data_IF_906891900558
#
_entry.id   IF_906891900558
#
_cell.length_a   1.000
_cell.length_b   1.000
_cell.length_c   1.000
_cell.angle_alpha   90.00
_cell.angle_beta   90.00
_cell.angle_gamma   90.00
#
_symmetry.space_group_name_H-M   'P 1'
#
loop_
_entity.id
_entity.type
_entity.pdbx_description
1 polymer ?
#
# COMPACT_ATOMS: atom_id res chain seq x y z
N UNK A 1 42.40 -12.87 35.28
CA UNK A 1 40.61 -12.41 35.11
C UNK A 1 39.76 -12.86 34.11
N UNK A 2 38.53 -13.06 34.69
CA UNK A 2 37.58 -14.31 34.27
C UNK A 2 37.05 -13.93 32.76
N UNK A 3 36.90 -15.05 31.97
CA UNK A 3 35.81 -15.08 30.50
C UNK A 3 34.46 -14.47 30.77
N UNK A 4 34.22 -13.72 30.40
CA UNK A 4 32.36 -13.04 29.81
C UNK A 4 31.58 -14.55 29.20
N UNK A 5 30.65 -15.03 30.11
CA UNK A 5 30.11 -15.99 29.93
C UNK A 5 28.83 -15.07 29.01
N UNK A 6 28.77 -15.16 27.66
CA UNK A 6 27.25 -14.41 26.98
C UNK A 6 25.68 -15.41 27.31
N UNK A 7 24.80 -15.17 27.97
CA UNK A 7 23.41 -16.10 28.03
C UNK A 7 23.05 -15.99 26.70
N UNK A 8 23.19 -17.22 26.25
CA UNK A 8 22.17 -17.63 24.90
C UNK A 8 20.50 -17.78 25.12
N UNK A 9 20.24 -16.29 24.86
CA UNK A 9 18.66 -16.75 25.07
C UNK A 9 18.16 -17.32 24.06
N UNK A 10 17.62 -18.88 24.29
CA UNK A 10 16.89 -19.47 22.83
C UNK A 10 14.99 -19.06 23.26
N UNK A 11 14.83 -18.22 22.21
CA UNK A 11 13.75 -17.38 22.08
C UNK A 11 12.54 -18.97 21.96
N UNK A 12 11.55 -19.36 22.48
CA UNK A 12 11.03 -20.27 21.48
C UNK A 12 9.97 -19.55 20.98
N UNK A 13 10.14 -19.09 19.54
CA UNK A 13 8.87 -18.78 18.96
C UNK A 13 7.37 -19.73 18.69
N UNK A 14 6.26 -19.09 19.43
CA UNK A 14 5.31 -19.93 19.13
C UNK A 14 4.26 -19.88 17.98
N UNK A 15 4.59 -20.47 16.91
CA UNK A 15 3.79 -20.10 15.58
C UNK A 15 2.62 -20.49 16.61
N UNK A 16 1.89 -19.68 16.17
CA UNK A 16 0.50 -19.20 16.17
C UNK A 16 -0.17 -19.11 14.79
N UNK A 17 -0.70 -20.57 14.38
CA UNK A 17 -1.65 -20.39 13.20
C UNK A 17 -2.92 -19.88 13.01
N UNK A 18 -3.01 -19.05 12.94
CA UNK A 18 -4.82 -18.44 12.73
C UNK A 18 -4.24 -19.20 11.58
N UNK A 19 -5.84 -19.50 11.11
CA UNK A 19 -6.22 -19.55 9.30
C UNK A 19 -6.11 -17.94 8.72
N UNK A 20 -5.01 -17.63 8.41
CA UNK A 20 -4.84 -15.79 7.39
C UNK A 20 -5.84 -16.28 6.64
N UNK A 21 -6.87 -15.33 6.35
CA UNK A 21 -7.54 -15.56 5.06
C UNK A 21 -7.13 -14.25 4.10
N UNK A 22 -5.64 -14.46 3.72
CA UNK A 22 -5.81 -13.07 2.74
C UNK A 22 -6.45 -12.98 2.13
N UNK A 23 -6.78 -11.58 1.68
CA UNK A 23 -7.76 -10.99 0.26
C UNK A 23 -7.10 -11.71 -0.78
N UNK A 24 -7.42 -12.59 -1.66
CA UNK A 24 -7.12 -12.62 -3.04
C UNK A 24 -6.86 -11.33 -4.21
N UNK A 25 -5.83 -10.64 -3.70
CA UNK A 25 -5.45 -9.32 -4.29
C UNK A 25 -5.06 -10.45 -5.85
N UNK A 26 -5.73 -10.07 -7.43
CA UNK A 26 -4.64 -10.66 -8.16
C UNK A 26 -3.74 -10.44 -9.22
N UNK A 27 -3.43 -9.38 -8.34
CA UNK A 27 -1.96 -8.29 -8.71
C UNK A 27 -1.83 -7.52 -7.85
N UNK A 28 -0.57 -7.15 -7.90
CA UNK A 28 0.49 -6.08 -7.01
C UNK A 28 -0.06 -4.99 -7.05
N UNK A 29 0.40 -4.15 -8.35
CA UNK A 29 0.17 -2.53 -8.32
C UNK A 29 -1.77 -2.62 -9.13
N UNK A 30 -1.67 -3.43 -10.33
CA UNK A 30 -3.28 -3.35 -10.44
C UNK A 30 -4.27 -3.30 -9.41
N UNK A 31 -5.28 -1.82 -9.14
CA UNK A 31 -6.03 -2.08 -8.07
C UNK A 31 -7.29 -2.96 -9.12
N UNK A 32 -7.86 -3.70 -8.63
CA UNK A 32 -9.10 -4.18 -8.36
C UNK A 32 -10.31 -3.55 -8.38
N UNK A 33 -11.93 -4.14 -8.49
CA UNK A 33 -12.68 -3.02 -8.23
C UNK A 33 -13.73 -3.85 -7.19
N UNK A 34 -13.63 -5.26 -6.31
CA UNK A 34 -14.17 -5.46 -5.13
C UNK A 34 -14.04 -4.57 -4.08
N UNK A 35 -15.12 -4.45 -3.91
CA UNK A 35 -15.39 -3.57 -2.12
C UNK A 35 -14.54 -4.52 -1.25
N UNK A 36 -13.53 -4.18 -0.19
CA UNK A 36 -13.88 -5.05 1.01
C UNK A 36 -15.04 -5.68 2.20
N UNK A 37 -16.18 -4.98 1.66
CA UNK A 37 -17.64 -5.33 1.68
C UNK A 37 -18.11 -4.55 3.49
N UNK A 38 -19.01 -4.33 3.56
CA UNK A 38 -19.84 -3.47 4.50
C UNK A 38 -19.62 -4.25 5.68
N UNK A 39 -18.73 -3.57 6.59
CA UNK A 39 -18.22 -4.02 7.86
C UNK A 39 -16.96 -4.64 8.35
N UNK A 40 -16.84 -4.94 7.20
CA UNK A 40 -15.62 -5.75 6.58
C UNK A 40 -14.55 -4.74 7.19
N UNK A 41 -13.37 -5.44 7.77
CA UNK A 41 -11.89 -4.41 7.70
C UNK A 41 -10.53 -5.65 7.41
N UNK A 42 -9.56 -5.38 6.93
CA UNK A 42 -8.47 -5.77 6.57
C UNK A 42 -7.58 -4.81 7.31
N UNK A 43 -6.49 -5.18 7.81
CA UNK A 43 -5.00 -4.49 8.36
C UNK A 43 -4.25 -5.34 7.85
N UNK A 44 -3.26 -4.46 7.35
CA UNK A 44 -2.27 -5.03 6.65
C UNK A 44 -0.59 -3.94 7.18
N UNK A 45 0.77 -4.64 6.74
CA UNK A 45 2.10 -4.15 7.77
C UNK A 45 2.92 -4.78 6.99
N UNK A 46 3.65 -3.12 6.70
CA UNK A 46 5.27 -3.70 5.78
C UNK A 46 6.24 -2.78 6.54
N UNK A 47 7.20 -4.29 6.61
CA UNK A 47 8.41 -3.84 6.84
C UNK A 47 9.53 -4.17 5.69
N UNK A 48 10.11 -2.91 5.77
CA UNK A 48 10.98 -2.96 4.56
C UNK A 48 12.35 -2.81 5.33
N UNK A 49 13.09 -3.53 4.86
CA UNK A 49 14.46 -3.49 5.11
C UNK A 49 15.52 -3.06 4.49
N UNK A 50 16.51 -1.97 4.09
CA UNK A 50 17.16 -2.03 3.56
C UNK A 50 18.43 -1.76 3.82
N UNK A 51 19.69 -1.89 3.54
CA UNK A 51 20.85 -1.82 3.97
C UNK A 51 22.06 -1.93 2.51
N UNK A 52 23.16 -1.32 2.95
CA UNK A 52 24.57 -1.05 1.90
C UNK A 52 23.54 -0.15 0.74
N UNK A 53 24.10 0.69 0.91
CA UNK A 53 24.21 1.15 -0.39
C UNK A 53 25.40 1.27 -0.98
N UNK A 54 26.09 2.08 -2.49
CA UNK A 54 27.03 1.94 -3.41
C UNK A 54 27.85 2.57 -2.71
N UNK A 55 27.51 3.57 -2.17
CA UNK A 55 27.71 4.82 -1.46
C UNK A 55 28.01 5.05 0.44
N UNK A 56 27.50 4.68 0.60
CA UNK A 56 27.22 3.97 2.25
C UNK A 56 27.25 2.63 2.69
N UNK A 57 28.33 1.78 2.91
CA UNK A 57 28.33 0.76 3.32
C UNK A 57 27.66 0.38 4.46
N UNK A 58 27.39 1.36 5.48
CA UNK A 58 26.99 1.31 6.72
C UNK A 58 25.63 1.82 6.93
N UNK A 59 24.99 1.91 5.85
CA UNK A 59 23.78 2.85 5.69
C UNK A 59 22.60 1.62 5.65
N UNK A 60 21.75 1.68 6.33
CA UNK A 60 20.61 0.72 7.29
C UNK A 60 19.56 1.57 7.56
N UNK A 61 18.37 0.73 6.49
CA UNK A 61 16.94 1.89 7.05
C UNK A 61 15.87 0.72 7.01
N UNK A 62 15.03 0.76 8.36
CA UNK A 62 14.29 -0.25 8.36
C UNK A 62 12.68 1.05 8.03
N UNK A 63 11.82 0.16 6.89
CA UNK A 63 10.50 1.73 6.69
C UNK A 63 9.29 0.58 7.45
N UNK A 64 8.57 1.24 7.90
CA UNK A 64 7.54 0.59 8.35
C UNK A 64 5.72 1.33 8.20
N UNK A 65 5.07 0.64 7.26
CA UNK A 65 4.06 0.78 6.67
C UNK A 65 2.74 0.40 7.59
N UNK A 66 1.43 0.89 7.79
CA UNK A 66 0.43 -0.13 8.21
C UNK A 66 -1.06 1.18 7.41
N UNK A 67 -1.38 -0.21 7.62
CA UNK A 67 -2.50 0.47 6.47
C UNK A 67 -4.06 -0.25 7.34
N UNK A 68 -5.26 0.17 7.39
CA UNK A 68 -6.16 0.27 7.61
C UNK A 68 -7.37 0.04 6.68
N UNK A 69 -7.43 -0.78 6.73
CA UNK A 69 -9.13 -0.72 5.12
C UNK A 69 -10.66 -1.65 5.70
N UNK A 70 -11.12 -0.32 5.37
CA UNK A 70 -12.63 -0.37 6.25
C UNK A 70 -13.86 -0.26 5.41
N UNK A 71 -14.40 -1.72 4.79
CA UNK A 71 -15.82 -1.46 4.06
C UNK A 71 -17.14 -0.39 5.10
N UNK A 72 -16.83 0.82 4.25
CA UNK A 72 -18.04 1.57 4.81
C UNK A 72 -19.20 1.20 4.38
N UNK A 73 -19.56 1.05 3.32
CA UNK A 73 -21.07 0.36 2.36
C UNK A 73 -21.00 -0.57 1.79
N UNK A 74 -21.89 -1.63 0.93
CA UNK A 74 -21.38 -2.26 0.01
C UNK A 74 -20.63 -2.09 -1.39
N UNK A 75 -20.71 -0.68 -1.34
CA UNK A 75 -19.78 -0.32 -2.15
C UNK A 75 -19.31 1.15 -2.09
N UNK A 76 -18.46 1.16 -0.76
CA UNK A 76 -17.76 1.95 -0.78
C UNK A 76 -16.31 1.67 0.51
N UNK A 77 -15.12 1.61 0.00
CA UNK A 77 -14.44 1.69 1.27
C UNK A 77 -13.41 2.64 2.02
N UNK A 78 -13.00 2.72 2.95
CA UNK A 78 -12.22 3.63 3.51
C UNK A 78 -10.72 2.81 3.80
N UNK A 79 -9.69 3.56 3.48
CA UNK A 79 -8.45 3.07 3.59
C UNK A 79 -7.59 4.18 4.63
N UNK A 80 -7.12 4.11 5.29
CA UNK A 80 -6.65 4.75 5.90
C UNK A 80 -4.61 4.08 6.80
N UNK A 81 -4.23 4.86 6.31
CA UNK A 81 -2.90 4.41 6.26
C UNK A 81 -2.17 5.26 7.59
N UNK A 82 -1.97 4.90 8.30
CA UNK A 82 -1.30 5.34 9.89
C UNK A 82 0.04 6.05 9.65
N UNK A 83 0.56 6.94 9.92
CA UNK A 83 1.96 7.75 10.40
C UNK A 83 2.83 6.64 9.91
N UNK A 84 3.55 7.36 8.06
CA UNK A 84 4.33 5.80 7.98
C UNK A 84 5.68 6.56 8.29
N UNK A 85 6.58 5.39 9.09
CA UNK A 85 7.94 6.14 9.34
C UNK A 85 8.77 5.42 9.02
N UNK A 86 10.06 5.36 9.04
CA UNK A 86 11.47 4.87 9.23
C UNK A 86 12.45 5.26 10.13
N UNK A 87 13.11 4.29 10.64
CA UNK A 87 14.29 4.26 11.57
C UNK A 87 15.27 3.86 10.19
N UNK A 88 16.73 5.39 10.14
CA UNK A 88 17.26 5.16 9.34
C UNK A 88 18.84 5.25 10.50
N UNK A 89 19.21 4.31 9.88
CA UNK A 89 21.02 4.55 10.69
C UNK A 89 22.09 4.75 9.60
N UNK A 90 22.67 6.01 9.23
CA UNK A 90 23.60 6.45 8.55
C UNK A 90 25.16 7.24 9.19
N UNK A 91 25.90 7.86 8.46
CA UNK A 91 26.85 8.29 8.82
C UNK A 91 26.58 9.69 9.43
N UNK A 92 25.61 10.20 8.83
CA UNK A 92 24.97 11.75 9.17
C UNK A 92 23.51 11.68 9.95
N UNK A 93 22.96 10.57 10.11
CA UNK A 93 21.42 10.93 10.99
C UNK A 93 21.82 9.62 11.30
N UNK A 94 21.07 9.35 12.31
CA UNK A 94 20.68 7.67 13.91
C UNK A 94 19.35 8.14 14.20
N UNK A 95 18.18 7.67 13.41
CA UNK A 95 16.55 7.77 14.80
C UNK A 95 15.74 7.31 13.14
N UNK A 96 14.16 7.38 14.08
CA UNK A 96 13.45 7.79 13.35
C UNK A 96 13.30 8.90 12.91
N UNK A 97 12.47 8.66 11.88
CA UNK A 97 11.73 9.95 10.81
C UNK A 97 10.41 9.49 10.24
N UNK A 98 9.42 11.02 10.15
CA UNK A 98 7.98 10.49 9.80
C UNK A 98 8.19 10.46 8.27
N UNK A 99 6.95 10.16 7.68
CA UNK A 99 7.05 9.82 6.29
C UNK A 99 5.55 10.54 6.11
N UNK A 100 4.68 10.03 5.97
CA UNK A 100 3.46 10.39 5.37
C UNK A 100 2.38 9.82 6.45
N UNK A 101 1.21 10.59 6.24
CA UNK A 101 -0.07 9.91 6.79
C UNK A 101 -1.09 9.94 5.62
N UNK A 102 -1.99 9.11 4.79
CA UNK A 102 -2.71 8.77 3.86
C UNK A 102 -4.25 8.35 4.07
N UNK A 103 -5.25 9.17 3.27
CA UNK A 103 -6.38 8.25 3.41
C UNK A 103 -7.02 8.14 2.42
N UNK A 104 -7.63 6.81 1.39
CA UNK A 104 -8.04 6.51 0.74
C UNK A 104 -9.66 6.11 0.50
N UNK A 105 -10.31 6.72 -0.58
CA UNK A 105 -11.62 6.93 -0.81
C UNK A 105 -12.37 6.01 -1.94
N UNK A 106 -12.61 4.54 -1.90
CA UNK A 106 -13.07 4.03 -3.27
C UNK A 106 -14.06 3.73 -3.24
N UNK A 107 -15.04 4.05 -4.17
CA UNK A 107 -16.60 4.10 -4.47
C UNK A 107 -16.50 3.40 -5.88
N UNK A 108 -17.76 1.78 -5.62
CA UNK A 108 -17.81 1.18 -6.94
C UNK A 108 -19.00 0.96 -7.20
N UNK A 109 -19.32 2.08 -8.02
CA UNK A 109 -20.53 2.34 -8.52
C UNK A 109 -21.15 1.14 -9.36
N UNK A 110 -20.24 -0.16 -10.11
CA UNK A 110 -20.43 -1.27 -10.87
C UNK A 110 -19.72 -2.34 -10.74
N UNK A 111 -19.96 -3.38 -10.86
CA UNK A 111 -19.59 -4.54 -10.46
C UNK A 111 -18.93 -5.31 -11.59
N UNK A 112 -17.52 -5.80 -11.57
CA UNK A 112 -17.04 -6.43 -12.54
C UNK A 112 -17.82 -7.99 -12.99
N UNK A 113 -18.54 -8.59 -12.03
CA UNK A 113 -19.55 -9.35 -12.71
C UNK A 113 -20.28 -9.68 -13.20
N UNK A 114 -21.28 -8.85 -12.64
CA UNK A 114 -22.73 -8.55 -12.66
C UNK A 114 -22.66 -7.41 -13.95
N UNK A 115 -22.10 -6.46 -14.27
CA UNK A 115 -22.62 -5.38 -15.22
C UNK A 115 -21.64 -5.66 -16.40
N UNK A 116 -21.74 -4.82 -17.41
CA UNK A 116 -20.72 -4.74 -18.65
C UNK A 116 -19.38 -4.81 -18.36
N UNK A 117 -19.26 -3.84 -17.44
CA UNK A 117 -17.61 -3.36 -16.71
C UNK A 117 -17.57 -3.00 -15.57
N UNK A 118 -16.90 -3.46 -14.40
CA UNK A 118 -16.55 -3.10 -13.32
C UNK A 118 -15.97 -1.49 -13.02
N UNK A 119 -16.53 -0.96 -12.61
CA UNK A 119 -15.45 1.00 -12.27
C UNK A 119 -15.98 0.92 -11.00
N UNK A 120 -14.76 1.45 -10.89
CA UNK A 120 -14.35 2.11 -9.44
C UNK A 120 -13.43 3.91 -9.53
N UNK A 121 -14.17 4.37 -8.59
CA UNK A 121 -13.41 5.23 -8.13
C UNK A 121 -13.23 5.88 -7.23
N UNK A 122 -11.78 5.97 -7.09
CA UNK A 122 -10.42 6.07 -5.91
C UNK A 122 -10.10 7.21 -6.27
N UNK A 123 -9.77 8.00 -4.48
CA UNK A 123 -9.14 8.89 -4.43
C UNK A 123 -8.21 8.89 -3.29
N UNK A 124 -6.41 9.41 -3.47
CA UNK A 124 -5.97 8.81 -1.85
C UNK A 124 -5.62 10.99 -1.36
N UNK A 125 -5.82 10.96 -0.30
CA UNK A 125 -5.03 12.19 -0.20
C UNK A 125 -4.29 12.06 1.04
N UNK A 126 -2.63 12.63 0.69
CA UNK A 126 -1.67 12.36 1.83
C UNK A 126 -1.36 13.71 1.92
N UNK A 127 -1.00 13.48 3.41
CA UNK A 127 -0.08 14.88 3.91
C UNK A 127 1.24 14.28 4.41
N UNK A 128 2.47 14.76 3.85
CA UNK A 128 3.69 14.70 4.47
C UNK A 128 4.22 15.80 5.46
N UNK A 129 6.08 15.85 5.91
CA UNK A 129 6.18 17.13 6.25
C UNK A 129 5.97 18.38 5.91
N UNK A 130 6.21 18.37 4.39
CA UNK A 130 6.07 19.41 4.01
C UNK A 130 5.41 19.36 2.39
N UNK A 131 4.49 18.56 2.20
CA UNK A 131 3.50 17.98 1.10
C UNK A 131 2.52 17.92 1.00
N UNK A 132 1.41 17.71 0.44
CA UNK A 132 0.00 17.45 0.06
C UNK A 132 -0.08 16.64 -1.23
N UNK A 133 -0.55 15.84 -1.47
CA UNK A 133 -0.86 14.32 -1.73
C UNK A 133 -1.86 14.16 -2.79
N UNK A 134 -2.89 14.32 -3.68
CA UNK A 134 -3.83 13.77 -4.11
C UNK A 134 -3.47 12.54 -5.39
N UNK A 135 -4.03 11.53 -5.08
CA UNK A 135 -4.32 10.61 -6.35
C UNK A 135 -5.69 10.03 -6.87
N UNK A 136 -6.66 10.32 -7.54
CA UNK A 136 -7.41 10.62 -7.89
C UNK A 136 -7.22 8.99 -9.03
N UNK A 137 -7.90 8.01 -8.98
CA UNK A 137 -7.64 6.92 -10.33
C UNK A 137 -9.41 6.58 -10.77
N UNK A 138 -9.06 5.92 -11.63
CA UNK A 138 -10.21 5.65 -12.27
C UNK A 138 -9.88 3.81 -12.65
N UNK A 139 -10.82 3.24 -11.97
CA UNK A 139 -10.23 1.82 -11.88
C UNK A 139 -11.26 0.93 -12.63
N UNK A 140 -11.07 -0.13 -13.99
CA UNK A 140 -11.47 -0.84 -14.55
C UNK A 140 -11.52 -2.09 -14.60
N UNK A 141 -12.66 -2.92 -14.61
CA UNK A 141 -12.48 -4.53 -14.80
C UNK A 141 -13.52 -5.21 -15.47
N UNK A 142 -12.80 -6.44 -16.02
CA UNK A 142 -14.05 -7.37 -16.34
C UNK A 142 -13.61 -8.88 -16.19
N UNK A 143 -14.28 -9.55 -15.65
CA UNK A 143 -14.50 -11.00 -15.15
C UNK A 143 -15.20 -11.48 -16.27
N UNK A 144 -14.61 -12.62 -16.91
CA UNK A 144 -15.03 -13.67 -17.79
C UNK A 144 -14.59 -15.04 -17.07
N UNK A 145 -15.04 -15.96 -17.29
CA UNK A 145 -15.59 -17.01 -16.40
C UNK A 145 -13.91 -16.70 -15.28
N UNK A 146 -12.84 -17.28 -15.68
CA UNK A 146 -11.30 -17.77 -14.80
C UNK A 146 -10.74 -16.53 -14.98
N UNK A 147 -10.97 -15.65 -16.14
CA UNK A 147 -9.79 -14.03 -16.39
C UNK A 147 -10.60 -13.18 -15.69
N UNK A 148 -9.53 -12.41 -15.00
CA UNK A 148 -9.46 -11.56 -14.76
C UNK A 148 -9.42 -10.44 -15.41
N UNK A 149 -9.92 -8.65 -15.96
CA UNK A 149 -8.82 -8.09 -16.80
C UNK A 149 -9.13 -6.92 -16.30
N UNK A 150 -8.15 -5.84 -15.70
CA UNK A 150 -8.10 -4.89 -14.84
C UNK A 150 -7.45 -3.67 -15.30
N UNK A 151 -7.74 -2.98 -15.72
CA UNK A 151 -6.96 -1.51 -16.02
C UNK A 151 -7.20 -0.14 -14.87
N UNK A 152 -6.19 0.45 -14.74
CA UNK A 152 -6.31 1.86 -14.12
C UNK A 152 -5.91 2.67 -14.64
N UNK A 153 -6.25 3.75 -14.34
CA UNK A 153 -5.57 5.10 -15.05
C UNK A 153 -5.58 5.70 -13.58
N UNK A 154 -4.51 6.48 -13.30
CA UNK A 154 -3.77 6.93 -12.31
C UNK A 154 -3.26 8.34 -12.60
N UNK A 155 -3.55 9.58 -12.06
CA UNK A 155 -3.44 10.77 -12.14
C UNK A 155 -2.79 11.08 -10.21
N UNK A 156 -1.54 11.28 -10.32
CA UNK A 156 -1.12 11.74 -9.01
C UNK A 156 -0.86 13.06 -9.06
N UNK A 157 -0.74 14.14 -8.05
CA UNK A 157 -0.31 15.29 -8.04
C UNK A 157 0.12 15.77 -6.40
N UNK A 158 1.53 16.04 -6.29
CA UNK A 158 2.29 16.57 -5.37
C UNK A 158 2.22 17.84 -5.40
N UNK A 159 2.01 18.42 -4.00
CA UNK A 159 2.08 19.53 -4.01
C UNK A 159 3.54 20.04 -2.47
N UNK A 160 4.28 20.81 -2.93
CA UNK A 160 5.75 20.97 -2.04
C UNK A 160 5.47 22.29 -1.44
N UNK A 161 6.58 22.91 0.25
CA UNK A 161 6.14 23.57 0.01
C UNK A 161 4.86 24.48 0.95
N UNK A 162 3.75 23.59 1.12
CA UNK A 162 2.19 23.81 1.53
C UNK A 162 2.35 24.63 2.82
N UNK A 163 3.80 24.36 3.36
CA UNK A 163 3.56 24.60 5.10
C UNK A 163 4.89 25.66 4.83
N UNK A 164 5.41 26.25 3.99
CA UNK A 164 6.16 27.21 4.18
C UNK A 164 6.03 28.41 3.61
N UNK A 165 6.08 29.93 4.26
CA UNK A 165 5.41 30.87 4.41
C UNK A 165 6.70 31.67 3.38
N UNK A 166 7.66 31.44 2.98
CA UNK A 166 9.50 31.71 2.77
C UNK A 166 9.29 31.37 1.17
N UNK A 167 8.91 30.07 0.40
CA UNK A 167 8.84 29.47 -0.42
C UNK A 167 7.37 29.44 -1.07
N UNK A 168 7.61 29.96 -2.29
CA UNK A 168 6.41 29.18 -3.70
C UNK A 168 6.44 27.71 -3.38
N UNK A 169 5.07 27.60 -3.24
CA UNK A 169 4.81 25.83 -3.63
C UNK A 169 5.33 25.75 -5.07
N UNK A 170 5.57 24.59 -5.17
CA UNK A 170 5.76 23.96 -6.56
C UNK A 170 4.40 22.58 -6.42
N UNK A 171 4.75 22.56 -8.05
CA UNK A 171 3.23 21.41 -8.22
C UNK A 171 4.22 20.72 -8.89
N UNK A 172 4.46 18.88 -8.62
CA UNK A 172 4.25 18.12 -9.87
C UNK A 172 3.03 17.35 -9.83
N UNK A 173 3.08 16.16 -11.11
CA UNK A 173 2.24 15.14 -11.34
C UNK A 173 2.69 14.38 -12.00
N UNK A 174 2.01 13.26 -11.99
CA UNK A 174 2.10 12.06 -12.47
C UNK A 174 0.85 11.66 -13.50
N UNK A 175 0.68 11.22 -14.57
CA UNK A 175 0.01 10.07 -15.23
C UNK A 175 0.22 8.88 -15.25
N UNK A 176 -0.43 8.03 -14.58
CA UNK A 176 0.04 6.59 -14.52
C UNK A 176 -1.09 5.66 -15.50
N UNK A 177 -0.49 4.64 -15.91
CA UNK A 177 -1.62 3.35 -16.38
C UNK A 177 -0.57 2.08 -15.73
N UNK A 178 -1.73 1.21 -15.40
CA UNK A 178 -1.72 -0.08 -14.79
C UNK A 178 -2.93 -0.86 -15.46
N UNK A 179 -2.11 -2.28 -16.18
CA UNK A 179 -2.78 -2.94 -16.94
C UNK A 179 -2.38 -4.39 -16.45
N UNK A 180 -4.01 -5.34 -16.12
CA UNK A 180 -3.45 -6.19 -15.27
C UNK A 180 -4.62 -7.66 -16.16
N UNK A 181 -3.62 -8.99 -16.26
CA UNK A 181 -4.42 -9.47 -16.57
C UNK A 181 -4.19 -10.84 -15.99
N UNK A 182 -5.16 -11.69 -14.90
CA UNK A 182 -4.90 -12.88 -14.33
C UNK A 182 -6.09 -14.18 -14.55
N UNK A 183 -5.73 -15.38 -14.55
CA UNK A 183 -6.03 -16.22 -14.60
C UNK A 183 -6.52 -17.25 -13.43
N UNK A 184 -7.61 -17.74 -12.49
CA UNK A 184 -7.79 -18.81 -12.13
C UNK A 184 -7.89 -19.64 -12.22
N UNK A 185 -6.88 -20.83 -11.70
CA UNK A 185 -6.21 -22.02 -12.56
C UNK A 185 -7.00 -23.30 -11.36
N UNK A 186 -7.09 -23.06 -9.71
CA UNK A 186 -8.08 -24.01 -9.15
C UNK A 186 -8.52 -22.26 -7.58
N UNK A 187 -9.59 -22.98 -7.31
CA UNK A 187 -9.56 -21.97 -6.10
C UNK A 187 -8.40 -21.81 -4.74
N UNK A 188 -7.97 -20.15 -4.88
CA UNK A 188 -6.80 -19.88 -4.37
C UNK A 188 -5.41 -20.13 -4.95
N UNK A 189 -5.63 -19.74 -6.30
CA UNK A 189 -4.64 -20.09 -7.00
C UNK A 189 -4.77 -19.12 -8.43
N UNK A 190 -4.47 -18.36 -8.94
CA UNK A 190 -4.01 -17.22 -10.08
C UNK A 190 -2.69 -17.42 -10.21
N UNK A 191 -2.58 -16.50 -11.86
CA UNK A 191 -1.46 -16.86 -12.04
C UNK A 191 -1.99 -15.58 -13.16
N UNK A 192 -0.92 -14.00 -12.95
CA UNK A 192 -1.64 -12.95 -13.31
C UNK A 192 0.19 -12.20 -13.79
N UNK A 193 0.01 -11.48 -14.74
CA UNK A 193 1.00 -10.18 -15.41
C UNK A 193 0.19 -9.36 -15.44
N UNK A 194 1.13 -8.15 -14.95
CA UNK A 194 1.07 -6.64 -14.68
C UNK A 194 1.92 -5.98 -15.58
#
# INVERSE_FOLDING_TARGET
MRPRNAPVFIGTLLLFCVTAWADPRPFTFTYDTYPVGKGNFEYEQWVTYRAHTREDSGFTRIDFRHEMEIGLAENFDLGLYLPNWRYEDTQDHTGPQFDSVSAEFIYYPLNPVTDPIGLGLYLEVGVAEDALEFEPKLLLQKDINNWIFAYNLILETEIEGVFDTEHENEVEGVIGHAIGVSYGIVPGWQLGAE
#
